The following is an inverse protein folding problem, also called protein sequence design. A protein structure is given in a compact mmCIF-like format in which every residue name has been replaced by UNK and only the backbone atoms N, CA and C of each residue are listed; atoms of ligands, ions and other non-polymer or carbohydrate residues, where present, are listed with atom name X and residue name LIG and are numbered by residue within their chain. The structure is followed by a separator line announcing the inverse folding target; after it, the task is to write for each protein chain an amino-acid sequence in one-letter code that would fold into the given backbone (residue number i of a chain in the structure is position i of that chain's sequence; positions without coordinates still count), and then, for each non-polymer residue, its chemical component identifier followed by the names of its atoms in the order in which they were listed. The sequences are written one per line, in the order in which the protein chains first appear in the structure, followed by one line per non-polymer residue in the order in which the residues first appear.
data_IF_730873091000
#
_entry.id   IF_730873091000
#
_cell.length_a   1.000
_cell.length_b   1.000
_cell.length_c   1.000
_cell.angle_alpha   90.00
_cell.angle_beta   90.00
_cell.angle_gamma   90.00
#
_symmetry.space_group_name_H-M   'P 1'
#
loop_
_entity.id
_entity.type
_entity.pdbx_description
1 polymer ?
#
# COMPACT_ATOMS: atom_id res chain seq x y z
N UNK A 1 -4.13 3.25 23.31
CA UNK A 1 -2.71 3.77 22.81
C UNK A 1 -2.29 5.02 22.80
N UNK A 2 -1.26 5.75 23.02
CA UNK A 2 -0.97 7.24 23.60
C UNK A 2 -0.84 7.66 22.42
N UNK A 3 -1.38 9.08 21.85
CA UNK A 3 -1.27 10.13 21.00
C UNK A 3 0.54 9.95 20.01
N UNK A 4 1.34 10.27 21.51
CA UNK A 4 2.40 9.59 20.94
C UNK A 4 3.27 8.57 19.64
N UNK A 5 2.69 7.69 20.10
CA UNK A 5 2.73 6.12 20.38
C UNK A 5 2.22 6.08 18.50
N UNK A 6 0.99 6.63 18.44
CA UNK A 6 0.10 6.87 17.41
C UNK A 6 1.17 7.74 15.94
N UNK A 7 1.25 9.04 16.65
CA UNK A 7 2.13 9.51 15.32
C UNK A 7 3.85 8.81 15.05
N UNK A 8 4.17 8.16 15.81
CA UNK A 8 5.24 7.31 15.72
C UNK A 8 5.14 6.34 14.88
N UNK A 9 4.43 5.40 14.84
CA UNK A 9 3.93 4.78 13.79
C UNK A 9 3.35 5.00 12.64
N UNK A 10 2.79 6.42 12.73
CA UNK A 10 2.40 6.67 11.35
C UNK A 10 3.57 7.84 10.27
N UNK A 11 4.40 7.84 11.13
CA UNK A 11 5.76 8.35 10.75
C UNK A 11 6.19 7.33 10.06
N UNK A 12 6.72 6.05 10.58
CA UNK A 12 7.12 4.77 10.07
C UNK A 12 6.31 4.27 8.96
N UNK A 13 5.17 3.95 9.09
CA UNK A 13 4.04 3.96 7.37
C UNK A 13 4.02 5.07 6.71
N UNK A 14 4.63 5.71 6.99
CA UNK A 14 4.81 7.18 6.13
C UNK A 14 5.70 7.08 5.09
N UNK A 15 7.21 6.53 5.72
CA UNK A 15 8.36 6.18 5.09
C UNK A 15 7.76 4.41 4.19
N UNK A 16 7.03 4.01 4.60
CA UNK A 16 6.61 2.62 3.55
C UNK A 16 5.75 3.31 2.30
N UNK A 17 5.03 4.23 2.56
CA UNK A 17 4.23 4.57 1.79
C UNK A 17 4.96 5.48 0.82
N UNK A 18 6.17 6.20 0.78
CA UNK A 18 6.97 7.08 -0.12
C UNK A 18 7.52 5.63 -0.39
N UNK A 19 8.26 4.68 0.02
CA UNK A 19 8.60 3.57 -1.19
C UNK A 19 8.14 2.96 -2.01
N UNK A 20 6.59 3.07 -1.82
CA UNK A 20 5.51 2.19 -2.75
C UNK A 20 5.46 3.35 -3.66
N UNK A 21 5.55 4.87 -3.37
CA UNK A 21 5.64 5.65 -4.32
C UNK A 21 6.34 5.72 -5.41
N UNK A 22 7.61 5.20 -5.06
CA UNK A 22 8.60 5.19 -5.71
C UNK A 22 8.64 3.95 -6.23
N UNK A 23 8.18 2.89 -5.72
CA UNK A 23 8.07 1.81 -7.02
C UNK A 23 7.07 1.48 -8.05
N UNK A 24 6.11 2.64 -8.01
CA UNK A 24 5.19 2.54 -8.93
C UNK A 24 6.15 2.88 -10.18
N UNK A 25 7.59 4.04 -10.01
CA UNK A 25 8.10 4.18 -11.53
C UNK A 25 9.10 3.11 -11.26
N UNK A 26 9.34 2.21 -10.98
CA UNK A 26 10.24 1.24 -10.87
C UNK A 26 9.22 0.03 -11.73
N UNK A 27 8.21 -0.17 -11.46
CA UNK A 27 7.50 -1.10 -11.65
C UNK A 27 6.55 -0.91 -12.98
N UNK A 28 6.65 0.92 -13.51
CA UNK A 28 6.59 1.41 -14.88
C UNK A 28 7.67 0.87 -15.53
N UNK A 29 9.01 1.29 -15.03
CA UNK A 29 10.03 0.79 -15.88
C UNK A 29 10.19 -1.00 -16.31
N UNK A 30 9.99 -1.03 -15.42
CA UNK A 30 9.55 -3.23 -15.44
C UNK A 30 8.87 -3.57 -16.94
N UNK A 31 7.45 -2.59 -16.87
CA UNK A 31 6.61 -3.38 -17.99
C UNK A 31 6.98 -3.02 -19.37
N UNK A 32 8.31 -2.38 -19.56
CA UNK A 32 8.82 -2.09 -20.65
C UNK A 32 9.58 -3.19 -21.47
N UNK A 33 10.11 -4.30 -20.42
CA UNK A 33 10.70 -5.83 -20.98
C UNK A 33 10.41 -6.80 -20.14
N UNK A 34 9.63 -6.53 -19.48
CA UNK A 34 9.15 -8.01 -18.61
C UNK A 34 7.43 -7.89 -18.22
N UNK A 35 6.78 -8.71 -18.33
CA UNK A 35 5.40 -8.78 -17.93
C UNK A 35 5.07 -9.11 -16.32
N UNK A 36 3.67 -8.83 -16.06
CA UNK A 36 3.45 -8.63 -14.52
C UNK A 36 3.80 -9.82 -13.86
N UNK A 37 3.55 -11.10 -14.29
CA UNK A 37 4.21 -12.09 -13.66
C UNK A 37 5.48 -12.73 -13.14
N UNK A 38 6.61 -12.12 -14.34
CA UNK A 38 7.45 -11.89 -14.46
C UNK A 38 8.25 -10.79 -13.21
N UNK A 39 7.49 -9.33 -13.07
CA UNK A 39 8.28 -8.78 -12.23
C UNK A 39 7.68 -9.16 -10.76
N UNK A 40 6.43 -9.59 -10.16
CA UNK A 40 6.18 -10.20 -9.38
C UNK A 40 6.55 -11.07 -8.83
N UNK A 41 7.29 -12.26 -9.94
CA UNK A 41 7.86 -13.75 -9.25
C UNK A 41 9.29 -12.90 -8.82
N UNK A 42 10.34 -11.77 -9.25
CA UNK A 42 11.32 -11.64 -9.20
C UNK A 42 11.63 -11.02 -7.94
N UNK A 43 10.65 -10.22 -7.58
CA UNK A 43 10.54 -9.21 -6.36
C UNK A 43 10.28 -9.92 -5.41
N UNK A 44 8.92 -11.00 -5.57
CA UNK A 44 8.84 -11.47 -4.48
C UNK A 44 10.03 -12.72 -4.08
N UNK A 45 10.99 -13.44 -4.73
CA UNK A 45 11.65 -13.95 -4.58
C UNK A 45 12.82 -13.21 -4.06
N UNK A 46 13.41 -12.48 -4.15
CA UNK A 46 14.29 -11.50 -3.93
C UNK A 46 13.73 -11.19 -2.04
N UNK A 47 12.20 -10.80 -2.07
CA UNK A 47 12.26 -10.52 -1.02
C UNK A 47 11.81 -11.46 0.52
N UNK A 48 11.84 -12.50 -0.01
CA UNK A 48 12.15 -14.16 0.88
C UNK A 48 13.71 -14.12 0.96
N UNK A 49 14.52 -14.35 -0.03
CA UNK A 49 16.38 -13.86 0.04
C UNK A 49 16.51 -13.18 1.17
N UNK A 50 16.14 -11.96 1.16
CA UNK A 50 16.45 -10.86 2.17
C UNK A 50 15.73 -11.11 3.43
N UNK A 51 14.03 -11.49 3.49
CA UNK A 51 13.65 -11.53 5.04
C UNK A 51 14.14 -12.87 5.84
N UNK A 52 14.16 -13.80 4.79
CA UNK A 52 14.69 -15.00 5.70
C UNK A 52 15.54 -15.28 6.71
N UNK A 53 16.93 -14.25 6.62
CA UNK A 53 18.16 -14.08 8.32
C UNK A 53 17.09 -13.45 9.08
N UNK A 54 16.38 -12.52 8.92
CA UNK A 54 15.47 -12.04 9.50
C UNK A 54 14.56 -12.67 10.32
N UNK A 55 13.63 -13.65 9.42
CA UNK A 55 12.70 -14.46 10.35
C UNK A 55 13.69 -15.18 10.95
N UNK A 56 14.17 -15.69 10.67
CA UNK A 56 15.20 -17.14 11.11
C UNK A 56 15.89 -16.44 13.10
N UNK A 57 16.49 -15.26 12.56
CA UNK A 57 16.37 -14.49 14.12
C UNK A 57 15.70 -14.42 14.81
N UNK A 58 14.63 -14.10 14.38
CA UNK A 58 12.97 -13.58 15.29
C UNK A 58 12.81 -14.78 15.50
N UNK A 59 12.62 -16.20 15.17
CA UNK A 59 12.29 -16.97 15.47
C UNK A 59 12.99 -17.69 16.71
N UNK A 60 14.08 -17.75 16.84
CA UNK A 60 15.11 -18.50 17.85
C UNK A 60 14.92 -17.01 18.83
N UNK A 61 14.59 -15.85 19.22
CA UNK A 61 14.76 -15.14 19.92
C UNK A 61 13.39 -15.27 20.63
N UNK A 62 12.36 -15.33 19.84
CA UNK A 62 10.89 -15.71 20.48
C UNK A 62 10.36 -16.98 21.19
N UNK A 63 11.24 -17.91 20.83
CA UNK A 63 11.25 -19.26 21.54
C UNK A 63 11.62 -19.08 23.03
N UNK A 64 11.87 -17.77 23.58
CA UNK A 64 12.24 -17.62 24.79
C UNK A 64 10.57 -16.35 25.03
N UNK A 65 10.37 -15.93 24.70
CA UNK A 65 8.95 -15.61 24.96
C UNK A 65 8.20 -16.08 24.21
N UNK A 66 6.91 -16.61 25.44
CA UNK A 66 5.62 -17.12 25.41
C UNK A 66 4.80 -16.64 24.24
N UNK A 67 4.53 -15.40 24.06
CA UNK A 67 3.57 -14.55 23.41
C UNK A 67 3.09 -15.09 21.54
N UNK A 68 3.60 -15.60 20.95
CA UNK A 68 3.03 -15.47 19.38
C UNK A 68 2.64 -16.37 19.16
N UNK A 69 1.39 -16.43 18.72
CA UNK A 69 0.78 -17.65 17.93
C UNK A 69 1.28 -17.76 16.67
N UNK A 70 1.34 -19.11 16.44
CA UNK A 70 2.10 -19.50 15.00
C UNK A 70 1.14 -19.92 14.14
N UNK A 71 0.02 -19.81 14.97
CA UNK A 71 -1.46 -20.39 13.60
C UNK A 71 -2.06 -19.02 13.09
N UNK A 72 -1.78 -17.81 13.95
CA UNK A 72 -2.10 -16.51 13.43
C UNK A 72 -0.69 -15.68 12.85
N UNK A 73 0.80 -16.09 12.69
CA UNK A 73 1.13 -16.10 11.87
C UNK A 73 1.01 -16.92 10.37
N UNK A 74 0.95 -17.73 10.86
CA UNK A 74 1.61 -18.55 9.35
C UNK A 74 -0.11 -18.08 8.37
N UNK A 75 -1.37 -18.58 8.95
CA UNK A 75 -2.40 -18.10 8.43
C UNK A 75 -2.75 -16.80 8.11
N UNK A 76 -2.34 -15.94 9.02
CA UNK A 76 -2.16 -14.56 8.06
C UNK A 76 -1.29 -13.81 7.49
N UNK A 77 0.11 -14.52 7.06
CA UNK A 77 0.82 -14.93 6.48
C UNK A 77 0.35 -15.22 4.98
N UNK A 78 -0.36 -16.80 5.11
CA UNK A 78 -0.51 -17.26 3.90
C UNK A 78 -1.94 -16.41 3.49
N UNK A 79 -3.06 -15.87 4.04
CA UNK A 79 -4.40 -15.31 3.46
C UNK A 79 -3.98 -13.58 3.02
N UNK A 80 -3.14 -12.82 3.79
CA UNK A 80 -2.46 -11.63 3.33
C UNK A 80 -1.40 -11.73 2.35
N UNK A 81 -0.73 -13.05 1.62
CA UNK A 81 -0.17 -13.37 0.49
C UNK A 81 -0.83 -13.56 -0.70
N UNK A 82 -1.70 -14.37 -0.30
CA UNK A 82 -2.69 -15.11 -1.74
C UNK A 82 -3.73 -13.06 -2.48
N UNK A 83 -3.99 -12.72 -1.26
CA UNK A 83 -4.47 -11.11 -1.51
C UNK A 83 -3.40 -10.44 -1.70
N UNK A 84 -2.40 -10.51 -1.20
CA UNK A 84 -1.26 -9.66 -2.31
C UNK A 84 -0.82 -10.28 -3.59
N UNK A 85 -0.96 -11.23 -3.84
CA UNK A 85 -0.79 -11.95 -5.34
C UNK A 85 -1.29 -11.38 -6.02
N UNK A 86 -2.69 -11.42 -6.10
CA UNK A 86 -3.88 -10.81 -6.90
C UNK A 86 -3.85 -9.71 -6.68
N UNK A 87 -3.58 -8.69 -5.67
CA UNK A 87 -3.53 -7.31 -6.24
C UNK A 87 -2.37 -6.68 -6.75
N UNK A 88 -0.97 -7.48 -6.84
CA UNK A 88 -0.23 -6.75 -7.35
C UNK A 88 -0.10 -7.41 -8.84
N UNK A 89 -0.51 -8.60 -9.69
CA UNK A 89 -1.05 -9.22 -10.53
C UNK A 89 -1.98 -7.94 -11.16
N UNK A 90 -2.75 -7.87 -11.02
CA UNK A 90 -4.01 -7.02 -11.17
C UNK A 90 -3.36 -5.22 -11.03
N UNK A 91 -2.72 -4.95 -9.99
CA UNK A 91 -1.52 -3.65 -10.32
C UNK A 91 -1.02 -3.57 -11.39
N UNK A 92 0.07 -4.56 -11.11
CA UNK A 92 1.34 -4.47 -12.36
C UNK A 92 0.59 -4.79 -13.94
N UNK A 93 -0.81 -5.26 -14.19
CA UNK A 93 -1.40 -5.43 -15.56
C UNK A 93 -2.27 -4.12 -16.13
N UNK A 94 -2.13 -3.01 -14.43
CA UNK A 94 -2.86 -1.43 -14.96
C UNK A 94 -1.39 -1.09 -15.11
N UNK A 95 -0.71 -0.58 -14.41
CA UNK A 95 0.24 -0.44 -14.29
C UNK A 95 0.76 -0.03 -16.11
N UNK A 96 1.11 -1.03 -16.95
CA UNK A 96 1.67 -1.48 -17.84
C UNK A 96 0.55 -1.10 -19.05
N UNK A 97 -0.61 -0.62 -18.45
CA UNK A 97 -1.79 -0.01 -19.46
C UNK A 97 -2.22 1.33 -19.30
N UNK A 98 -1.79 1.92 -18.08
CA UNK A 98 -2.45 3.32 -18.24
C UNK A 98 -1.17 4.53 -17.34
N UNK A 99 -0.96 5.46 -17.25
CA UNK A 99 0.13 6.04 -16.51
C UNK A 99 0.13 6.23 -14.95
N UNK A 100 1.33 6.23 -14.77
CA UNK A 100 1.82 5.88 -13.16
C UNK A 100 1.16 6.72 -12.59
N UNK A 101 0.59 7.82 -12.54
CA UNK A 101 0.10 8.92 -11.34
C UNK A 101 -1.20 8.61 -11.70
N UNK A 102 -2.09 7.97 -12.41
CA UNK A 102 -3.57 7.12 -12.43
C UNK A 102 -3.65 5.81 -12.22
N UNK A 103 -2.75 5.24 -11.78
CA UNK A 103 -3.00 3.99 -11.25
C UNK A 103 -2.18 4.10 -10.18
N UNK A 104 -1.19 5.05 -9.61
CA UNK A 104 -1.51 4.86 -8.17
C UNK A 104 -2.75 5.24 -7.91
N UNK A 105 -3.75 6.78 -8.14
CA UNK A 105 -4.65 7.06 -7.67
C UNK A 105 -5.76 5.73 -7.03
N UNK A 106 -6.27 4.94 -8.86
CA UNK A 106 -7.39 4.27 -8.48
C UNK A 106 -6.83 2.81 -7.51
N UNK A 107 -5.13 2.62 -7.26
CA UNK A 107 -4.72 1.37 -6.27
C UNK A 107 -5.30 2.04 -5.06
N UNK A 108 -4.49 3.36 -4.50
CA UNK A 108 -5.34 3.88 -3.54
C UNK A 108 -6.66 4.23 -2.86
N UNK A 109 -7.45 4.19 -3.81
CA UNK A 109 -9.11 3.61 -3.95
C UNK A 109 -9.58 2.95 -2.65
N UNK A 110 -8.03 2.18 -2.42
CA UNK A 110 -8.40 0.90 -0.66
C UNK A 110 -8.84 1.85 0.45
N UNK A 111 -8.30 2.99 0.50
CA UNK A 111 -8.39 4.48 1.42
C UNK A 111 -9.87 4.51 1.51
N UNK A 112 -11.22 4.20 0.69
CA UNK A 112 -12.46 4.40 0.65
C UNK A 112 -12.98 2.98 1.19
N UNK A 113 -12.18 1.72 0.56
CA UNK A 113 -12.78 0.59 0.83
C UNK A 113 -12.22 -0.07 1.84
N UNK A 114 -11.48 0.48 3.12
CA UNK A 114 -10.85 -0.16 3.83
C UNK A 114 -11.95 0.28 5.43
N UNK A 115 -12.10 1.47 5.22
CA UNK A 115 -13.16 1.92 6.68
C UNK A 115 -14.30 0.80 6.25
N UNK A 116 -15.12 1.07 4.94
CA UNK A 116 -16.24 0.71 4.56
C UNK A 116 -16.26 -0.98 5.20
N UNK A 117 -15.10 -1.84 4.43
CA UNK A 117 -15.39 -3.22 4.98
C UNK A 117 -14.98 -3.44 6.17
N UNK A 118 -14.15 -3.16 7.37
CA UNK A 118 -13.51 -2.70 8.34
C UNK A 118 -14.85 -2.55 9.48
N UNK A 119 -15.41 -1.65 9.06
CA UNK A 119 -17.03 -1.45 9.64
C UNK A 119 -17.95 -2.74 9.17
N UNK A 120 -17.89 -3.44 8.14
CA UNK A 120 -19.08 -4.16 7.83
C UNK A 120 -18.62 -5.73 8.54
N UNK A 121 -16.96 -5.79 8.82
CA UNK A 121 -16.62 -7.29 8.77
C UNK A 121 -16.47 -7.10 10.91
N UNK A 122 -15.94 -5.91 10.75
CA UNK A 122 -15.05 -5.90 12.11
C UNK A 122 -15.96 -4.96 13.00
N UNK A 123 -17.40 -4.39 12.82
CA UNK A 123 -17.73 -3.08 13.23
C UNK A 123 -17.14 -2.03 14.55
N UNK A 124 -16.01 -2.00 13.61
CA UNK A 124 -15.28 -0.48 13.63
C UNK A 124 -15.28 0.72 13.20
N UNK A 125 -15.79 1.24 14.75
CA UNK A 125 -16.73 2.54 14.06
C UNK A 125 -15.30 3.83 13.50
N UNK A 126 -15.97 4.48 12.74
CA UNK A 126 -15.29 5.46 12.00
C UNK A 126 -15.47 6.76 12.43
N UNK A 127 -14.55 7.90 13.28
CA UNK A 127 -14.49 9.21 13.87
C UNK A 127 -14.82 9.74 12.43
N UNK A 128 -15.85 11.11 13.25
CA UNK A 128 -16.31 11.73 11.95
C UNK A 128 -15.40 12.68 11.14
N UNK A 129 -14.09 12.99 11.98
CA UNK A 129 -12.60 13.66 11.58
C UNK A 129 -12.17 12.85 10.74
N UNK A 130 -12.36 11.43 10.60
CA UNK A 130 -11.30 10.48 9.45
C UNK A 130 -12.68 10.25 8.18
N UNK A 131 -13.95 10.73 8.00
CA UNK A 131 -14.61 10.48 7.26
C UNK A 131 -14.64 11.56 6.29
N UNK A 132 -14.31 13.05 7.40
CA UNK A 132 -13.98 14.35 6.85
C UNK A 132 -12.45 14.13 5.94
N UNK A 133 -11.55 13.88 6.39
CA UNK A 133 -10.27 13.04 5.99
C UNK A 133 -10.33 12.20 4.78
N UNK A 134 -11.02 11.45 4.71
CA UNK A 134 -11.28 10.72 3.49
C UNK A 134 -12.34 10.84 2.22
N UNK A 135 -13.33 12.47 2.43
CA UNK A 135 -13.55 12.93 1.30
C UNK A 135 -12.45 14.06 0.91
N UNK A 136 -11.47 14.73 2.18
CA UNK A 136 -10.79 15.45 1.14
C UNK A 136 -9.98 14.87 0.57
N UNK A 137 -9.10 13.90 0.75
CA UNK A 137 -8.20 12.87 0.47
C UNK A 137 -8.81 12.15 -0.76
N UNK A 138 -10.28 12.27 -1.21
CA UNK A 138 -10.37 11.41 -2.68
C UNK A 138 -10.71 13.06 -3.45
N UNK A 139 -11.13 14.03 -3.06
CA UNK A 139 -10.65 14.96 -3.70
C UNK A 139 -9.34 15.81 -4.31
N UNK A 140 -8.45 15.64 -3.06
CA UNK A 140 -6.81 15.97 -3.33
C UNK A 140 -6.36 14.25 -4.64
N UNK A 141 -6.89 13.36 -4.30
CA UNK A 141 -6.91 12.18 -5.33
C UNK A 141 -7.36 12.48 -6.83
N UNK A 142 -8.74 12.93 -6.69
CA UNK A 142 -8.92 13.29 -7.72
C UNK A 142 -7.69 14.64 -8.54
N UNK A 143 -7.93 15.69 -8.39
CA UNK A 143 -7.04 16.67 -8.24
C UNK A 143 -5.59 16.32 -9.21
N UNK A 144 -5.34 15.08 -8.68
CA UNK A 144 -4.17 14.42 -9.50
C UNK A 144 -4.09 13.91 -10.92
N UNK A 145 -5.30 13.65 -10.64
CA UNK A 145 -5.80 12.71 -11.47
C UNK A 145 -6.13 13.59 -13.29
N UNK A 146 -7.17 14.72 -12.71
CA UNK A 146 -7.77 15.33 -13.70
C UNK A 146 -6.45 16.22 -15.01
N UNK A 147 -5.35 16.07 -14.77
CA UNK A 147 -4.35 16.28 -15.79
C UNK A 147 -4.56 15.89 -17.33
N UNK A 148 -5.12 14.40 -17.34
CA UNK A 148 -5.32 14.02 -18.63
C UNK A 148 -6.61 13.43 -18.59
N UNK A 149 -7.00 13.36 -20.07
CA UNK A 149 -7.72 12.51 -20.36
C UNK A 149 -8.96 11.61 -19.90
N UNK A 150 -10.15 11.42 -18.78
CA UNK A 150 -10.87 11.32 -18.37
C UNK A 150 -11.65 9.89 -18.88
N UNK A 151 -11.21 8.39 -19.35
CA UNK A 151 -11.53 7.70 -20.36
C UNK A 151 -11.02 6.79 -18.99
N UNK A 152 -12.21 5.64 -19.18
CA UNK A 152 -11.89 4.84 -18.01
C UNK A 152 -11.44 3.57 -19.47
N UNK A 153 -10.01 3.25 -19.22
CA UNK A 153 -9.41 1.97 -19.76
C UNK A 153 -10.24 0.35 -19.89
N UNK A 154 -9.07 -1.01 -19.94
CA UNK A 154 -9.74 -2.28 -19.22
C UNK A 154 -8.20 -2.22 -17.68
N UNK A 155 -7.22 -1.13 -17.95
CA UNK A 155 -6.34 -1.39 -17.03
C UNK A 155 -6.99 -0.92 -15.69
N UNK A 156 -7.20 0.47 -15.85
CA UNK A 156 -8.57 1.04 -14.77
C UNK A 156 -9.32 -0.22 -14.03
N UNK A 157 -9.78 -1.08 -14.77
CA UNK A 157 -10.93 -1.73 -14.23
C UNK A 157 -9.72 -3.00 -13.28
N UNK A 158 -8.52 -3.39 -13.62
CA UNK A 158 -7.81 -4.66 -12.89
C UNK A 158 -7.27 -3.67 -11.71
N UNK A 159 -6.72 -2.09 -11.80
CA UNK A 159 -6.34 -1.14 -10.59
C UNK A 159 -7.67 -1.32 -9.43
N UNK A 160 -8.82 -1.36 -9.70
CA UNK A 160 -9.46 -1.42 -9.38
C UNK A 160 -9.94 -2.77 -7.93
N UNK A 161 -10.02 -3.53 -9.42
CA UNK A 161 -9.75 -5.16 -8.51
C UNK A 161 -8.47 -5.62 -7.62
N UNK A 162 -7.27 -4.74 -8.51
CA UNK A 162 -6.16 -4.60 -7.34
C UNK A 162 -6.67 -3.82 -5.74
N UNK A 163 -7.17 -2.82 -6.07
CA UNK A 163 -7.41 -1.94 -4.77
C UNK A 163 -8.60 -2.67 -3.37
N UNK A 164 -9.45 -3.25 -4.44
CA UNK A 164 -10.26 -4.18 -3.22
C UNK A 164 -9.44 -5.47 -2.89
N UNK A 165 -8.62 -5.86 -3.88
CA UNK A 165 -7.90 -7.13 -2.98
C UNK A 165 -6.51 -6.77 -2.19
N UNK A 166 -6.28 -5.94 -2.43
CA UNK A 166 -5.23 -4.95 -1.36
C UNK A 166 -6.28 -4.14 0.25
N UNK A 167 -7.53 -4.08 -0.23
CA UNK A 167 -8.00 -3.95 0.78
C UNK A 167 -8.40 -4.98 1.86
N UNK A 168 -8.48 -6.33 1.10
CA UNK A 168 -8.64 -7.81 1.93
C UNK A 168 -7.42 -7.93 2.34
N UNK A 169 -6.26 -7.52 1.44
CA UNK A 169 -4.88 -7.66 2.43
C UNK A 169 -4.29 -6.91 3.74
N UNK A 170 -4.82 -5.50 3.46
CA UNK A 170 -5.05 -4.52 4.90
C UNK A 170 -5.59 -5.18 5.90
N UNK A 171 -6.98 -5.35 5.67
CA UNK A 171 -7.78 -6.12 6.50
C UNK A 171 -7.23 -7.64 7.30
N UNK A 172 -6.76 -8.14 6.24
CA UNK A 172 -6.00 -9.69 7.03
C UNK A 172 -4.89 -9.13 7.82
N UNK A 173 -4.32 -8.45 7.31
CA UNK A 173 -2.94 -7.89 8.50
C UNK A 173 -3.29 -6.89 9.69
N UNK A 174 -4.36 -6.18 9.75
CA UNK A 174 -4.67 -5.55 10.97
C UNK A 174 -5.34 -6.64 11.76
N UNK A 175 -6.17 -7.47 11.39
CA UNK A 175 -6.84 -8.68 12.15
C UNK A 175 -5.97 -9.83 12.86
N UNK A 176 -4.38 -9.84 11.81
CA UNK A 176 -3.36 -11.10 12.42
C UNK A 176 -2.54 -10.52 12.96
N UNK A 177 -1.66 -9.35 12.54
CA UNK A 177 -0.50 -9.10 13.18
C UNK A 177 -0.67 -8.68 13.85
N UNK A 178 -1.35 -8.38 15.18
CA UNK A 178 -1.36 -7.83 16.81
C UNK A 178 -0.57 -9.49 17.43
N UNK A 179 -0.75 -10.35 17.26
CA UNK A 179 -0.75 -12.15 17.75
C UNK A 179 0.83 -12.50 16.84
N UNK A 180 0.91 -12.25 15.81
CA UNK A 180 2.02 -12.57 14.84
C UNK A 180 3.17 -12.71 14.87
N UNK A 181 4.19 -13.38 14.54
CA UNK A 181 5.63 -12.69 14.27
C UNK A 181 5.86 -11.87 13.06
N UNK A 182 5.95 -10.67 13.05
CA UNK A 182 6.50 -9.60 12.10
C UNK A 182 7.10 -10.34 10.70
N UNK A 183 8.60 -10.80 11.00
CA UNK A 183 9.31 -11.53 10.11
C UNK A 183 9.00 -12.39 9.36
N UNK A 184 8.53 -13.34 10.01
CA UNK A 184 7.77 -14.87 9.19
C UNK A 184 6.55 -14.30 8.80
N UNK A 185 5.67 -13.56 9.26
CA UNK A 185 4.43 -12.92 8.47
C UNK A 185 5.06 -12.48 7.24
N UNK A 186 5.74 -11.65 7.16
CA UNK A 186 6.28 -10.96 6.08
C UNK A 186 6.74 -11.69 4.74
N UNK A 187 7.82 -12.64 5.27
CA UNK A 187 8.35 -14.06 5.02
C UNK A 187 7.20 -14.64 3.88
N UNK A 188 6.50 -15.10 5.26
CA UNK A 188 5.25 -16.21 4.07
C UNK A 188 4.37 -15.25 2.93
N UNK A 189 3.91 -14.25 3.52
CA UNK A 189 3.36 -13.22 1.84
C UNK A 189 4.20 -13.25 1.08
N UNK A 190 5.30 -12.77 0.90
CA UNK A 190 6.36 -12.68 0.10
C UNK A 190 6.29 -14.08 -0.57
N UNK A 191 6.76 -15.12 0.15
CA UNK A 191 6.80 -16.40 -0.63
C UNK A 191 5.52 -16.80 -1.37
N UNK A 192 4.63 -16.82 -0.93
CA UNK A 192 3.40 -16.91 -1.64
C UNK A 192 3.31 -16.22 -2.96
N UNK A 193 3.02 -14.92 -2.87
CA UNK A 193 3.46 -13.77 -4.10
C UNK A 193 4.23 -14.58 -5.21
N UNK A 194 5.83 -14.83 -4.58
CA UNK A 194 7.12 -15.33 -5.44
C UNK A 194 6.52 -16.73 -5.85
N UNK A 195 6.29 -17.57 -4.95
CA UNK A 195 5.61 -19.08 -5.37
C UNK A 195 4.52 -18.81 -6.64
N UNK A 196 3.26 -18.45 -6.20
CA UNK A 196 2.40 -18.40 -7.57
C UNK A 196 2.65 -17.74 -8.84
N UNK A 197 3.49 -16.35 -8.43
CA UNK A 197 3.91 -15.34 -9.92
C UNK A 197 4.80 -16.41 -10.69
N UNK A 198 5.58 -16.73 -9.81
CA UNK A 198 6.98 -18.12 -10.44
C UNK A 198 6.18 -19.35 -11.40
N UNK A 199 5.10 -19.60 -10.53
CA UNK A 199 4.11 -20.72 -11.51
C UNK A 199 3.48 -20.07 -12.86
N UNK A 200 2.96 -19.11 -12.83
CA UNK A 200 2.31 -18.10 -13.60
C UNK A 200 3.34 -17.76 -14.77
N UNK A 201 4.47 -16.90 -14.41
CA UNK A 201 5.65 -16.44 -15.31
C UNK A 201 6.26 -17.56 -16.34
N UNK A 202 6.33 -19.02 -15.40
CA UNK A 202 6.75 -20.07 -16.64
C UNK A 202 6.01 -20.52 -17.48
N UNK A 203 4.17 -20.43 -17.24
CA UNK A 203 2.93 -20.82 -18.21
C UNK A 203 3.34 -19.55 -19.26
N UNK A 204 2.75 -18.26 -18.73
CA UNK A 204 2.42 -17.16 -19.95
C UNK A 204 3.51 -16.15 -20.03
N UNK A 205 4.52 -16.28 -19.36
CA UNK A 205 5.71 -15.24 -19.62
C UNK A 205 7.10 -15.60 -19.16
N UNK A 206 7.49 -16.82 -20.66
CA UNK A 206 8.92 -17.50 -20.31
C UNK A 206 9.77 -16.71 -20.24
N UNK A 207 10.62 -16.42 -19.32
CA UNK A 207 11.93 -15.33 -18.75
C UNK A 207 12.82 -15.09 -19.91
N UNK A 208 13.15 -13.93 -20.45
CA UNK A 208 13.81 -13.77 -21.48
C UNK A 208 15.56 -12.79 -20.66
N UNK A 209 16.89 -13.45 -20.85
CA UNK A 209 17.82 -12.80 -19.87
C UNK A 209 18.03 -11.39 -20.09
N UNK A 210 18.03 -11.15 -21.19
CA UNK A 210 18.35 -10.01 -21.45
C UNK A 210 17.37 -8.69 -21.19
N UNK A 211 15.95 -9.13 -21.46
CA UNK A 211 14.95 -8.79 -20.51
C UNK A 211 15.27 -8.73 -19.02
N UNK A 212 15.43 -9.35 -18.29
CA UNK A 212 15.71 -9.51 -16.97
C UNK A 212 16.99 -8.48 -16.10
N UNK A 213 18.05 -8.44 -17.32
CA UNK A 213 19.06 -7.99 -17.04
C UNK A 213 19.24 -6.29 -16.87
N UNK A 214 18.10 -6.07 -18.29
CA UNK A 214 17.63 -4.22 -18.39
C UNK A 214 16.87 -3.98 -17.68
N UNK A 215 15.88 -5.12 -16.47
CA UNK A 215 15.37 -5.01 -15.48
C UNK A 215 15.91 -5.20 -14.02
N UNK A 216 17.22 -5.33 -14.16
CA UNK A 216 17.57 -5.89 -12.58
C UNK A 216 17.37 -4.86 -11.76
N UNK A 217 17.98 -3.41 -12.26
CA UNK A 217 18.15 -2.57 -11.26
C UNK A 217 16.66 -2.37 -10.23
N UNK A 218 15.27 -2.24 -11.13
CA UNK A 218 14.17 -2.28 -10.82
C UNK A 218 13.50 -3.43 -10.32
N UNK A 219 13.83 -4.67 -10.23
CA UNK A 219 13.52 -5.58 -9.85
C UNK A 219 14.05 -5.88 -8.29
N UNK A 220 15.84 -5.80 -7.74
CA UNK A 220 16.14 -4.91 -6.55
C UNK A 220 15.19 -4.57 -6.21
N UNK A 221 15.15 -2.85 -5.99
CA UNK A 221 14.42 -2.18 -5.61
C UNK A 221 13.02 -2.85 -4.82
N UNK A 222 11.93 -3.09 -6.42
CA UNK A 222 11.35 -3.49 -5.55
C UNK A 222 11.13 -4.75 -4.74
N UNK A 223 12.05 -5.61 -5.13
CA UNK A 223 12.30 -7.02 -4.04
C UNK A 223 12.81 -6.47 -2.77
N UNK A 224 13.59 -5.46 -2.67
CA UNK A 224 14.29 -5.27 -1.13
C UNK A 224 13.47 -4.49 -0.62
N UNK A 225 13.22 -3.29 -0.99
CA UNK A 225 12.47 -1.86 -0.44
C UNK A 225 11.14 -2.44 -0.30
N UNK A 226 10.69 -2.31 -1.69
CA UNK A 226 8.89 -1.96 -1.75
C UNK A 226 8.17 -3.96 -1.36
N UNK A 227 8.66 -4.75 -1.52
CA UNK A 227 8.78 -5.95 -0.96
C UNK A 227 9.01 -6.54 0.55
N UNK A 228 10.38 -6.41 0.38
CA UNK A 228 11.01 -6.78 1.77
C UNK A 228 10.90 -5.80 2.91
N UNK A 229 10.83 -4.74 2.86
CA UNK A 229 10.95 -3.49 4.03
C UNK A 229 9.91 -3.00 4.29
N UNK A 230 8.93 -2.29 2.75
CA UNK A 230 8.07 -1.45 2.94
C UNK A 230 6.77 -2.69 3.30
N UNK A 231 6.06 -3.55 2.94
CA UNK A 231 5.43 -4.39 3.86
C UNK A 231 5.81 -4.81 5.11
N UNK A 232 6.80 -4.89 5.53
CA UNK A 232 7.31 -5.34 6.80
C UNK A 232 7.07 -4.43 7.36
N UNK A 233 7.25 -2.56 7.21
CA UNK A 233 7.05 -1.56 7.80
C UNK A 233 5.33 -1.30 8.13
N UNK A 234 4.15 -2.24 7.13
CA UNK A 234 3.04 -2.15 7.18
C UNK A 234 2.29 -3.05 8.06
N UNK A 235 2.90 -4.27 8.07
CA UNK A 235 2.77 -5.28 8.96
C UNK A 235 3.48 -4.71 10.32
N UNK A 236 4.05 -4.16 10.90
CA UNK A 236 4.84 -3.59 12.04
C UNK A 236 3.93 -2.64 12.95
N UNK A 237 3.28 -1.78 11.58
CA UNK A 237 2.66 -0.08 12.15
C UNK A 237 1.34 -1.15 12.31
N UNK A 238 0.56 -1.54 11.35
CA UNK A 238 -0.96 -1.77 11.66
C UNK A 238 -0.91 -2.52 13.09
N UNK A 239 0.35 -3.60 13.32
CA UNK A 239 -0.41 -3.65 15.08
C UNK A 239 -0.87 -2.70 15.78
N UNK A 240 -0.10 -1.44 16.04
CA UNK A 240 -0.72 -0.39 16.68
C UNK A 240 -1.67 0.55 15.70
N UNK A 241 -1.98 0.86 14.89
CA UNK A 241 -2.93 1.79 13.79
C UNK A 241 -4.18 1.24 13.61
N UNK A 242 -5.52 2.45 13.33
CA UNK A 242 -6.49 1.42 13.07
C UNK A 242 -6.20 1.20 11.61
N UNK A 243 -6.95 0.71 10.95
CA UNK A 243 -6.42 0.10 9.39
C UNK A 243 -7.05 1.50 8.45
N UNK A 244 -8.08 1.93 9.25
CA UNK A 244 -8.29 3.46 8.07
C UNK A 244 -7.99 4.12 8.69
N UNK A 245 -6.70 4.65 9.13
CA UNK A 245 -5.40 5.15 9.20
C UNK A 245 -4.60 5.03 8.74
N UNK A 246 -4.08 3.77 8.59
CA UNK A 246 -3.25 3.47 7.74
C UNK A 246 -3.35 3.50 6.54
N UNK A 247 -4.64 2.88 6.02
CA UNK A 247 -4.80 3.19 4.62
C UNK A 247 -5.20 4.76 3.92
N UNK A 248 -5.11 5.82 5.04
CA UNK A 248 -5.21 7.14 4.54
C UNK A 248 -3.69 7.67 4.44
N UNK A 249 -2.60 6.74 5.42
CA UNK A 249 -1.12 7.71 5.20
C UNK A 249 -0.44 6.27 3.97
N UNK A 250 -1.05 5.70 3.78
CA UNK A 250 -0.68 4.45 2.15
C UNK A 250 -0.90 5.34 1.67
N UNK A 251 -2.03 5.98 1.26
CA UNK A 251 -2.46 6.70 -0.39
C UNK A 251 -1.80 7.77 -0.31
N UNK A 252 -0.48 8.33 0.22
CA UNK A 252 0.33 8.94 -0.38
C UNK A 252 1.10 8.81 -1.04
N UNK A 253 1.30 7.54 -1.18
CA UNK A 253 1.89 6.37 -2.19
C UNK A 253 1.77 7.41 -3.77
N UNK A 254 0.13 7.98 -3.82
CA UNK A 254 -0.10 8.31 -4.83
C UNK A 254 0.27 9.96 -5.30
N UNK A 255 1.02 10.53 -4.03
CA UNK A 255 1.90 11.95 -4.18
C UNK A 255 3.00 11.52 -4.09
N UNK A 256 3.54 10.77 -3.35
CA UNK A 256 4.84 10.22 -3.65
C UNK A 256 5.58 9.93 -5.52
N UNK A 257 4.20 8.82 -5.83
CA UNK A 257 4.58 8.21 -7.20
C UNK A 257 4.68 9.25 -8.40
N UNK A 258 3.88 10.30 -8.19
CA UNK A 258 3.94 11.90 -8.85
C UNK A 258 5.52 12.36 -8.44
N UNK A 259 5.70 13.11 -7.56
CA UNK A 259 6.39 13.99 -7.38
C UNK A 259 8.23 12.92 -7.60
N UNK A 260 8.06 11.52 -7.24
CA UNK A 260 9.31 11.13 -7.76
C UNK A 260 9.60 10.31 -9.17
N UNK A 261 8.34 10.58 -9.75
CA UNK A 261 8.10 10.35 -11.05
C UNK A 261 8.83 11.73 -11.55
N UNK A 262 8.14 13.00 -11.32
CA UNK A 262 9.04 14.27 -11.94
C UNK A 262 10.59 14.31 -11.92
N UNK A 263 10.99 13.86 -10.52
CA UNK A 263 12.60 14.21 -10.11
C UNK A 263 13.07 12.73 -10.69
N UNK A 264 13.01 11.54 -10.87
CA UNK A 264 13.57 10.98 -11.77
C UNK A 264 13.55 11.12 -12.69
N UNK A 265 12.60 11.66 -13.85
CA UNK A 265 12.46 11.48 -14.80
C UNK A 265 13.98 13.09 -15.06
N UNK A 266 13.23 14.12 -14.81
CA UNK A 266 14.25 15.49 -14.93
C UNK A 266 15.82 14.89 -14.44
N UNK A 267 16.12 14.02 -13.41
CA UNK A 267 17.55 13.52 -13.24
C UNK A 267 18.40 12.43 -13.50
N UNK A 268 17.39 11.69 -14.15
CA UNK A 268 17.93 10.11 -14.45
C UNK A 268 17.39 9.69 -16.27
N UNK A 269 16.49 10.66 -16.95
CA UNK A 269 16.05 10.10 -17.73
C UNK A 269 15.44 9.09 -17.82
N UNK A 270 15.21 7.56 -17.04
CA UNK A 270 14.66 6.67 -16.90
C UNK A 270 13.44 6.45 -17.22
N UNK A 271 12.42 7.33 -17.57
CA UNK A 271 10.98 7.03 -18.04
C UNK A 271 11.30 8.05 -19.02
N UNK A 272 10.62 7.61 -20.20
CA UNK A 272 10.57 8.63 -21.47
C UNK A 272 9.37 10.04 -22.01
N UNK A 273 8.83 9.31 -20.57
CA UNK A 273 7.33 10.52 -20.34
C UNK A 273 7.66 11.88 -19.77
N UNK A 274 7.58 12.98 -20.27
CA UNK A 274 7.78 14.49 -19.39
C UNK A 274 7.17 14.17 -18.57
N UNK A 275 7.58 14.45 -17.32
CA UNK A 275 6.47 14.49 -16.26
C UNK A 275 7.16 15.86 -15.77
N UNK A 276 5.98 17.14 -15.80
CA UNK A 276 5.58 18.40 -15.45
C UNK A 276 4.51 18.34 -14.48
N UNK A 277 4.59 19.01 -13.32
CA UNK A 277 3.67 19.04 -12.42
C UNK A 277 2.65 19.98 -12.88
N UNK A 278 1.62 19.77 -13.04
CA UNK A 278 0.31 20.73 -13.01
C UNK A 278 -0.23 21.59 -12.11
N UNK A 279 -0.20 22.73 -12.44
CA UNK A 279 -1.13 23.52 -11.28
C UNK A 279 -2.38 22.57 -9.97
N UNK A 280 -3.25 21.60 -10.87
CA UNK A 280 -4.18 20.94 -10.09
C UNK A 280 -3.88 19.79 -9.07
N UNK A 281 -2.00 19.08 -9.76
CA UNK A 281 -1.73 18.25 -9.28
C UNK A 281 -0.79 18.67 -7.87
N UNK A 282 -0.42 20.03 -7.70
CA UNK A 282 0.50 20.67 -6.58
C UNK A 282 -0.81 20.42 -5.82
N UNK A 283 -2.28 21.15 -6.77
CA UNK A 283 -2.90 21.64 -5.17
C UNK A 283 -3.35 20.11 -4.58
N UNK A 284 -3.99 19.36 -5.53
CA UNK A 284 -4.04 17.92 -5.08
C UNK A 284 -3.15 17.09 -3.93
N UNK A 285 -1.70 17.50 -4.00
CA UNK A 285 -1.07 16.88 -3.29
C UNK A 285 -0.78 17.38 -1.95
N UNK A 286 -1.13 18.92 -1.73
CA UNK A 286 -1.32 19.93 -0.70
C UNK A 286 -2.72 18.81 -0.06
N UNK A 287 -3.61 19.10 -0.84
CA UNK A 287 -5.06 18.75 0.12
C UNK A 287 -5.04 17.41 0.64
N UNK A 288 -4.21 16.80 0.21
CA UNK A 288 -4.02 14.68 0.41
C UNK A 288 -3.23 15.30 1.79
N UNK A 289 -1.98 15.59 1.86
CA UNK A 289 -1.06 16.04 3.34
C UNK A 289 -1.98 16.79 4.38
N UNK A 290 -3.20 17.51 4.15
CA UNK A 290 -4.08 18.44 4.72
C UNK A 290 -4.91 17.48 5.55
N UNK A 291 -5.41 16.47 4.32
CA UNK A 291 -6.03 15.09 5.13
C UNK A 291 -5.88 14.17 5.73
N UNK A 292 -4.52 14.08 5.94
CA UNK A 292 -3.69 13.31 6.31
C UNK A 292 -3.69 13.67 7.73
N UNK A 293 -3.10 14.89 8.05
CA UNK A 293 -3.19 16.23 9.27
C UNK A 293 -4.51 15.91 10.22
N UNK A 294 -5.92 16.26 9.41
CA UNK A 294 -7.13 16.36 10.04
C UNK A 294 -7.30 15.05 10.49
N UNK A 295 -7.16 14.09 9.90
CA UNK A 295 -7.12 12.26 10.18
C UNK A 295 -6.57 12.07 11.98
N UNK A 296 -5.50 12.66 12.18
CA UNK A 296 -4.45 12.20 13.47
C UNK A 296 -4.95 13.82 14.39
N UNK A 297 -6.18 14.42 14.36
CA UNK A 297 -6.60 15.30 15.43
C UNK A 297 -7.92 14.14 16.11
N UNK A 298 -8.15 14.90 17.30
CA UNK A 298 -8.76 14.49 18.35
C UNK A 298 -10.43 14.25 17.95
N UNK A 299 -11.32 13.64 17.28
CA UNK A 299 -12.70 13.38 17.22
C UNK A 299 -13.42 14.38 17.62
N UNK A 300 -13.16 14.70 19.03
CA UNK A 300 -13.85 15.77 19.89
C UNK A 300 -13.92 17.24 19.48
N UNK A 301 -12.48 17.22 18.60
CA UNK A 301 -12.71 18.81 17.42
C UNK A 301 -14.27 18.75 16.69
N UNK A 302 -14.76 17.46 16.00
CA UNK A 302 -15.45 17.30 15.22
C UNK A 302 -16.92 17.44 15.45
N UNK A 303 -17.26 16.96 16.80
CA UNK A 303 -18.08 16.49 17.03
C UNK A 303 -18.71 17.66 17.07
N UNK A 304 -20.45 18.08 16.69
CA UNK A 304 -20.69 19.03 17.36
C UNK A 304 -21.29 18.58 18.71
N UNK A 305 -21.21 19.48 19.74
CA UNK A 305 -21.88 19.27 21.00
C UNK A 305 -23.21 19.35 20.48
N UNK A 306 -24.14 18.62 21.02
CA UNK A 306 -25.49 17.84 20.84
C UNK A 306 -25.81 18.86 22.09
N UNK A 307 -26.57 20.55 21.82
CA UNK A 307 -27.58 20.73 22.94
C UNK A 307 -28.34 19.63 23.57
N UNK A 308 -27.68 19.42 25.31
CA UNK A 308 -28.67 18.86 25.57
C UNK A 308 -29.71 19.68 25.71
N UNK A 309 -31.18 19.48 25.21
CA UNK A 309 -32.67 19.59 25.73
C UNK A 309 -32.32 19.81 27.02
N UNK A 310 -32.55 20.29 28.35
CA UNK A 310 -32.66 20.63 29.26
C UNK A 310 -34.38 20.17 28.94
N UNK A 311 -34.67 19.29 29.49
CA UNK A 311 -36.32 18.38 29.75
C UNK A 311 -36.11 19.67 31.30
N UNK A 312 -37.01 21.00 31.05
CA UNK A 312 -37.47 21.94 31.92
C UNK A 312 -38.77 20.60 32.71
N UNK A 313 -38.76 20.41 33.92
CA UNK A 313 -39.86 20.06 34.54
C UNK A 313 -40.33 21.51 35.31
N UNK A 314 -41.40 21.38 34.67
CA UNK A 314 -42.92 21.96 35.67
C UNK A 314 -44.07 21.16 35.84
#
# INVERSE_FOLDING_TARGET
MTKNAQIKYSLILLLGAFIWGLAFVFQSSCSKYIGPYTVNAFRGIIAVVFLAPFSIVSLIKERKIKKIDKKATILGGVLSGLFLFGASIFQQIGISTTSTGKSAFITAFYIVLVPIFAYLLFKKKIGFNIIIAIVIAMIGMGLLCFGNDFSLSKGDLFLFIGALLFTAQILTIDYFSPKANLFTFSLIQNAIVGVLSTILMFIFEPPVAENLKNSIISLLFLGLFSSGIAYTIQISTQKYLNPTIASLIMSLESVFSLLCGVIIYKFYKFSDVPQNLTIPEIIGCIVMFIAIILSQLPSSWFEFKKKKKDKGNT
#
